data_IF_741230360818
#
_entry.id   IF_741230360818
#
_cell.length_a   1.000
_cell.length_b   1.000
_cell.length_c   1.000
_cell.angle_alpha   90.00
_cell.angle_beta   90.00
_cell.angle_gamma   90.00
#
_symmetry.space_group_name_H-M   'P 1'
#
loop_
_entity.id
_entity.type
_entity.pdbx_description
1 polymer ?
#
# COMPACT_ATOMS: atom_id res chain seq x y z
N UNK A 1 -6.02 0.01 29.57
CA UNK A 1 -6.78 1.10 28.43
C UNK A 1 -8.35 1.34 29.14
N UNK A 2 -8.83 -0.25 29.03
CA UNK A 2 -10.63 0.44 29.17
C UNK A 2 -10.77 0.99 30.65
N UNK A 3 -10.25 0.31 31.50
CA UNK A 3 -10.12 1.26 32.80
C UNK A 3 -9.98 2.84 32.75
N UNK A 4 -9.21 3.56 32.07
CA UNK A 4 -8.89 4.60 31.89
C UNK A 4 -9.89 5.36 30.52
N UNK A 5 -10.52 4.58 29.99
CA UNK A 5 -11.98 4.89 29.38
C UNK A 5 -12.99 5.02 29.74
N UNK A 6 -13.33 3.82 31.30
CA UNK A 6 -14.15 4.08 31.12
C UNK A 6 -14.98 4.98 32.33
N UNK A 7 -13.79 5.83 32.93
CA UNK A 7 -14.18 6.79 33.53
C UNK A 7 -14.61 8.12 32.88
N UNK A 8 -14.53 8.08 31.43
CA UNK A 8 -15.40 9.16 30.62
C UNK A 8 -16.12 8.92 29.38
N UNK A 9 -16.68 7.20 29.22
CA UNK A 9 -17.64 6.41 28.62
C UNK A 9 -18.46 5.20 29.51
N UNK A 10 -19.76 5.17 28.87
CA UNK A 10 -19.53 3.98 30.15
C UNK A 10 -19.58 2.79 28.24
N UNK A 11 -19.92 3.01 27.30
CA UNK A 11 -19.48 2.39 25.76
C UNK A 11 -19.16 2.43 25.66
N UNK A 12 -17.95 1.36 24.70
CA UNK A 12 -17.02 1.45 24.07
C UNK A 12 -16.97 2.26 22.40
N UNK A 13 -18.40 1.94 21.73
CA UNK A 13 -19.39 2.62 20.79
C UNK A 13 -19.52 3.97 21.28
N UNK A 14 -19.04 4.62 22.26
CA UNK A 14 -19.18 6.25 22.16
C UNK A 14 -18.00 6.87 22.08
N UNK A 15 -16.57 6.10 21.84
CA UNK A 15 -15.47 6.56 22.31
C UNK A 15 -14.93 6.47 20.54
N UNK A 16 -14.53 7.31 20.27
CA UNK A 16 -14.05 7.73 18.57
C UNK A 16 -12.48 7.68 18.80
N UNK A 17 -11.92 6.89 18.24
CA UNK A 17 -10.01 6.79 18.22
C UNK A 17 -9.58 6.94 16.86
N UNK A 18 -8.53 8.00 17.05
CA UNK A 18 -7.89 8.54 15.72
C UNK A 18 -6.62 7.94 15.78
N UNK A 19 -6.43 7.00 14.80
CA UNK A 19 -5.17 6.37 14.70
C UNK A 19 -4.42 6.49 13.31
N UNK A 20 -3.10 6.82 13.33
CA UNK A 20 -2.71 6.94 12.00
C UNK A 20 -2.60 6.21 10.93
N UNK A 21 -2.38 4.63 11.52
CA UNK A 21 -2.63 3.85 10.56
C UNK A 21 -3.60 2.38 10.54
N UNK A 22 -4.24 2.12 9.79
CA UNK A 22 -5.05 1.40 9.14
C UNK A 22 -5.17 -0.28 9.53
N UNK A 23 -3.63 -0.38 9.93
CA UNK A 23 -3.54 -1.58 10.01
C UNK A 23 -2.79 -2.44 11.14
N UNK A 24 -3.14 -3.45 11.81
CA UNK A 24 -2.14 -3.74 13.06
C UNK A 24 -2.83 -4.07 14.18
N UNK A 25 -2.08 -5.14 15.39
CA UNK A 25 -2.67 -5.81 16.44
C UNK A 25 -3.41 -4.63 17.47
N UNK A 26 -3.13 -3.31 17.21
CA UNK A 26 -3.85 -2.88 18.03
C UNK A 26 -4.98 -1.62 17.83
N UNK A 27 -5.19 -2.06 15.92
CA UNK A 27 -6.74 -1.62 15.60
C UNK A 27 -7.70 -2.64 15.46
N UNK A 28 -6.81 -4.00 14.92
CA UNK A 28 -7.61 -4.98 15.45
C UNK A 28 -8.01 -5.37 16.56
N UNK A 29 -7.61 -4.79 17.53
CA UNK A 29 -8.02 -5.36 19.33
C UNK A 29 -9.02 -3.80 19.29
N UNK A 30 -8.84 -2.49 19.47
CA UNK A 30 -9.51 -2.15 19.33
C UNK A 30 -11.06 -1.75 18.81
N UNK A 31 -10.93 -2.34 17.42
CA UNK A 31 -12.25 -2.40 16.72
C UNK A 31 -12.90 -3.83 17.11
N UNK A 32 -12.16 -4.98 18.22
CA UNK A 32 -12.74 -5.88 18.45
C UNK A 32 -13.36 -6.00 19.91
N UNK A 33 -12.91 -4.49 19.79
CA UNK A 33 -13.39 -4.15 21.55
C UNK A 33 -14.78 -3.26 21.35
N UNK A 34 -15.08 -2.75 20.23
CA UNK A 34 -16.17 -2.03 20.12
C UNK A 34 -15.81 -0.70 19.72
N UNK A 35 -14.99 0.37 20.01
CA UNK A 35 -14.20 1.52 19.64
C UNK A 35 -15.00 1.67 18.44
N UNK A 36 -14.82 3.03 18.11
CA UNK A 36 -14.86 3.90 16.72
C UNK A 36 -13.69 4.23 16.17
N UNK A 37 -13.05 3.18 15.40
CA UNK A 37 -11.43 3.28 14.91
C UNK A 37 -11.55 4.09 13.46
N UNK A 38 -10.62 5.17 13.58
CA UNK A 38 -10.87 6.30 12.16
C UNK A 38 -9.25 6.20 11.54
N UNK A 39 -9.32 5.95 10.63
CA UNK A 39 -7.54 6.14 9.89
C UNK A 39 -7.29 7.60 9.55
N UNK A 40 -6.49 8.20 10.04
CA UNK A 40 -6.59 9.20 10.29
C UNK A 40 -4.78 8.94 9.05
N UNK A 41 -5.27 10.32 7.88
CA UNK A 41 -3.95 10.09 7.39
C UNK A 41 -2.72 10.80 7.58
N UNK A 42 -1.69 10.62 7.69
CA UNK A 42 -0.14 11.54 8.31
C UNK A 42 0.10 12.34 7.96
N UNK A 43 -0.17 12.73 6.78
CA UNK A 43 -0.11 13.97 6.47
C UNK A 43 -1.23 15.03 6.29
N UNK A 44 -2.33 14.75 6.42
CA UNK A 44 -3.52 15.25 7.39
C UNK A 44 -3.50 15.75 8.83
N UNK A 45 -2.96 15.01 9.38
CA UNK A 45 -2.54 15.12 10.94
C UNK A 45 -1.43 16.14 10.71
N UNK A 46 -0.31 16.30 10.44
CA UNK A 46 0.47 16.57 9.73
C UNK A 46 0.84 18.50 9.48
N UNK A 47 -0.40 18.70 8.40
CA UNK A 47 -0.62 20.14 7.98
C UNK A 47 -1.88 20.20 9.38
N UNK A 48 -2.54 19.84 9.86
CA UNK A 48 -3.33 19.69 11.16
C UNK A 48 -2.98 20.19 12.45
N UNK A 49 -1.55 19.74 12.54
CA UNK A 49 -0.83 20.07 13.23
C UNK A 49 0.34 21.17 13.49
N UNK A 50 0.62 21.93 12.07
CA UNK A 50 1.36 22.65 11.74
C UNK A 50 0.22 24.19 11.97
N UNK A 51 -1.35 23.96 11.92
CA UNK A 51 -2.23 25.17 11.95
C UNK A 51 -1.95 25.58 13.49
N UNK A 52 -1.90 25.20 14.73
CA UNK A 52 -1.65 25.03 15.98
C UNK A 52 -1.02 24.70 16.58
N UNK A 53 0.19 24.41 16.03
CA UNK A 53 1.99 24.51 16.69
C UNK A 53 2.83 25.71 15.65
N UNK A 54 3.04 26.79 16.56
CA UNK A 54 3.97 27.59 16.03
C UNK A 54 5.42 26.85 16.11
N UNK A 55 5.85 26.55 17.25
CA UNK A 55 6.83 25.41 17.57
C UNK A 55 7.10 24.19 17.06
N UNK A 56 8.51 24.24 16.20
CA UNK A 56 8.38 22.71 15.82
C UNK A 56 9.28 21.62 16.97
N UNK A 57 8.68 21.54 18.08
CA UNK A 57 8.65 20.41 19.14
C UNK A 57 8.00 19.84 19.60
N UNK A 58 8.64 18.75 19.31
CA UNK A 58 7.52 17.18 19.53
C UNK A 58 7.32 17.25 20.91
N UNK A 59 6.01 16.70 20.69
CA UNK A 59 4.86 16.42 21.96
C UNK A 59 3.95 15.34 21.73
N UNK A 60 4.29 14.29 22.52
CA UNK A 60 3.03 13.39 22.72
C UNK A 60 1.72 13.64 22.80
N UNK A 61 1.53 14.33 23.85
CA UNK A 61 0.28 15.09 24.83
C UNK A 61 -0.27 15.94 23.59
N UNK A 62 0.70 16.88 22.70
CA UNK A 62 0.43 17.67 21.44
C UNK A 62 -0.62 16.50 20.51
N UNK A 63 0.34 15.37 20.28
CA UNK A 63 0.10 14.57 18.89
C UNK A 63 -1.46 13.77 19.21
N UNK A 64 -1.71 13.45 20.37
CA UNK A 64 -2.52 13.07 21.05
C UNK A 64 -4.06 13.98 20.69
N UNK A 65 -3.34 15.07 21.11
CA UNK A 65 -5.01 16.30 21.44
C UNK A 65 -4.99 16.11 19.98
N UNK A 66 -4.19 16.86 19.19
CA UNK A 66 -4.21 16.70 17.53
C UNK A 66 -5.11 15.59 16.53
N UNK A 67 -4.87 14.59 16.78
CA UNK A 67 -5.90 13.68 16.60
C UNK A 67 -6.70 13.61 17.04
N UNK A 68 -7.20 13.85 18.30
CA UNK A 68 -8.66 13.84 19.23
C UNK A 68 -9.11 15.10 18.66
N UNK A 69 -8.61 16.12 18.20
CA UNK A 69 -9.74 17.27 18.00
C UNK A 69 -9.65 16.85 16.14
N UNK A 70 -9.13 16.47 15.39
CA UNK A 70 -9.13 15.86 14.20
C UNK A 70 -10.48 14.90 13.68
N UNK A 71 -10.36 13.82 14.67
CA UNK A 71 -11.66 13.20 14.85
C UNK A 71 -12.55 13.55 15.58
N UNK A 72 -12.54 14.53 16.61
CA UNK A 72 -13.64 15.42 17.03
C UNK A 72 -14.58 16.35 15.94
N UNK A 73 -14.10 17.19 14.77
CA UNK A 73 -14.10 17.68 14.02
C UNK A 73 -14.66 17.14 12.32
N UNK A 74 -13.62 16.74 12.26
CA UNK A 74 -13.17 15.85 10.84
C UNK A 74 -13.27 14.48 10.39
N UNK A 75 -13.75 13.52 11.24
CA UNK A 75 -14.03 11.95 11.21
C UNK A 75 -14.92 11.42 9.86
N UNK A 76 -16.20 12.48 9.65
CA UNK A 76 -16.86 12.45 8.20
C UNK A 76 -15.96 11.82 6.71
N UNK A 77 -14.89 13.09 7.28
CA UNK A 77 -13.72 12.83 6.15
C UNK A 77 -12.84 11.90 6.02
N UNK A 78 -12.61 10.91 7.29
CA UNK A 78 -11.76 10.08 7.50
C UNK A 78 -11.94 8.85 6.93
N UNK A 79 -11.84 7.56 6.98
CA UNK A 79 -12.12 5.96 6.84
C UNK A 79 -12.35 5.51 8.12
N UNK A 80 -13.75 5.16 8.17
CA UNK A 80 -14.31 4.53 9.21
C UNK A 80 -13.70 2.96 9.21
N UNK A 81 -12.99 2.51 10.26
CA UNK A 81 -12.45 1.10 10.05
C UNK A 81 -13.41 0.34 10.75
N UNK A 82 -14.14 -0.11 9.96
CA UNK A 82 -14.59 -1.16 10.28
C UNK A 82 -14.62 -2.56 10.79
N UNK A 83 -14.93 -3.02 11.57
CA UNK A 83 -14.20 -4.26 12.03
C UNK A 83 -14.64 -5.52 10.96
N UNK A 84 -13.71 -6.02 10.46
CA UNK A 84 -13.13 -6.87 9.18
C UNK A 84 -14.26 -8.44 9.19
N UNK A 85 -14.54 -8.39 8.43
CA UNK A 85 -15.36 -10.12 8.43
C UNK A 85 -14.36 -11.43 8.73
N UNK A 86 -14.57 -11.99 9.19
CA UNK A 86 -13.92 -13.33 9.09
C UNK A 86 -13.18 -13.83 7.92
N UNK A 87 -13.85 -13.96 6.72
CA UNK A 87 -12.99 -13.99 5.56
C UNK A 87 -11.95 -12.75 4.32
N UNK A 88 -12.67 -11.82 5.28
CA UNK A 88 -11.75 -10.03 4.75
C UNK A 88 -10.24 -10.68 5.86
N UNK A 89 -10.23 -11.47 6.79
CA UNK A 89 -9.13 -11.07 7.52
C UNK A 89 -8.52 -12.36 7.38
N UNK A 90 -9.01 -13.33 7.16
CA UNK A 90 -8.35 -15.11 6.71
C UNK A 90 -8.17 -14.21 5.33
N UNK A 91 -8.48 -13.68 4.30
CA UNK A 91 -7.58 -13.28 2.79
C UNK A 91 -6.07 -12.38 3.71
N UNK A 92 -6.15 -11.71 4.58
CA UNK A 92 -5.18 -10.97 4.92
C UNK A 92 -4.01 -11.49 5.26
N UNK A 93 -4.38 -12.47 6.44
CA UNK A 93 -3.41 -13.69 6.69
C UNK A 93 -2.74 -14.09 5.39
N UNK A 94 -3.51 -15.17 4.46
CA UNK A 94 -2.92 -15.23 3.49
C UNK A 94 -2.27 -14.44 2.63
N UNK A 95 -2.31 -13.01 2.32
CA UNK A 95 -2.05 -12.13 1.42
C UNK A 95 -0.14 -12.05 1.80
N UNK A 96 -0.33 -11.53 3.41
CA UNK A 96 1.01 -11.46 4.30
C UNK A 96 1.75 -12.09 4.22
N UNK A 97 1.31 -13.62 4.31
CA UNK A 97 2.23 -14.88 4.17
C UNK A 97 2.38 -14.87 2.66
N UNK A 98 2.21 -14.55 1.74
CA UNK A 98 2.74 -14.81 0.08
C UNK A 98 3.31 -13.76 0.14
N UNK A 99 3.02 -13.08 0.65
CA UNK A 99 4.41 -11.55 0.42
C UNK A 99 5.01 -12.00 1.52
N UNK A 100 5.73 -12.65 2.44
CA UNK A 100 6.95 -12.84 3.32
C UNK A 100 6.96 -13.84 2.41
N UNK A 101 6.65 -14.78 1.85
CA UNK A 101 7.29 -15.74 0.65
C UNK A 101 8.44 -15.33 -0.43
N UNK A 102 7.21 -14.72 -1.38
CA UNK A 102 7.46 -13.89 -2.11
C UNK A 102 9.33 -13.05 -1.82
N UNK A 103 9.59 -12.43 -0.31
CA UNK A 103 10.37 -12.20 -0.05
C UNK A 103 11.80 -13.03 0.61
N UNK A 104 11.13 -14.24 1.14
CA UNK A 104 11.95 -15.03 1.51
C UNK A 104 12.64 -15.87 0.11
N UNK A 105 12.23 -16.05 -1.34
CA UNK A 105 12.19 -16.46 -2.24
C UNK A 105 13.14 -15.49 -2.89
N UNK A 106 13.01 -14.13 -2.60
CA UNK A 106 14.59 -13.61 -3.15
C UNK A 106 15.43 -13.53 -2.84
N UNK A 107 15.53 -13.58 -1.52
CA UNK A 107 16.57 -13.40 -0.41
C UNK A 107 17.14 -14.64 -0.67
N UNK A 108 16.35 -16.01 -1.02
CA UNK A 108 17.47 -17.15 -0.94
C UNK A 108 17.64 -17.22 -2.32
N UNK A 109 17.02 -16.92 -3.55
CA UNK A 109 18.09 -16.82 -4.72
C UNK A 109 19.28 -15.76 -4.77
N UNK A 110 19.29 -14.56 -3.73
CA UNK A 110 20.24 -13.53 -3.97
C UNK A 110 21.43 -14.63 -3.18
N UNK A 111 21.15 -15.33 -2.01
CA UNK A 111 22.10 -15.92 -1.44
C UNK A 111 22.74 -16.98 -1.99
N UNK A 112 21.84 -17.89 -2.71
CA UNK A 112 22.11 -18.96 -3.82
C UNK A 112 23.02 -18.47 -4.77
N UNK A 113 22.59 -17.09 -5.29
CA UNK A 113 23.73 -16.32 -6.51
C UNK A 113 24.89 -16.00 -5.56
N UNK A 114 25.45 -16.10 -4.43
CA UNK A 114 26.27 -15.27 -4.08
C UNK A 114 26.84 -16.76 -3.90
N UNK A 115 26.79 -17.62 -3.33
CA UNK A 115 27.43 -18.71 -3.23
C UNK A 115 27.90 -19.15 -4.20
N UNK A 116 27.25 -19.43 -4.90
CA UNK A 116 27.75 -20.31 -6.95
C UNK A 116 28.68 -19.52 -7.41
N UNK A 117 28.58 -17.89 -7.29
CA UNK A 117 29.37 -16.96 -7.91
C UNK A 117 30.99 -17.20 -7.47
N UNK A 118 31.04 -17.65 -5.73
CA UNK A 118 32.77 -18.17 -5.87
C UNK A 118 32.69 -19.54 -5.75
N UNK A 119 31.68 -20.33 -5.73
CA UNK A 119 32.61 -21.78 -5.77
C UNK A 119 31.63 -22.64 -7.15
N UNK A 120 30.81 -22.46 -8.07
CA UNK A 120 30.69 -22.89 -9.45
C UNK A 120 29.83 -21.76 -9.84
N UNK A 121 30.97 -20.85 -10.42
CA UNK A 121 29.88 -19.84 -11.50
C UNK A 121 29.77 -20.01 -12.78
N UNK A 122 30.00 -21.43 -13.38
CA UNK A 122 29.43 -21.97 -14.54
C UNK A 122 28.08 -22.87 -14.69
N UNK A 123 27.73 -22.40 -13.38
CA UNK A 123 25.93 -23.03 -12.71
C UNK A 123 25.34 -21.36 -13.49
N UNK A 124 25.64 -20.24 -13.05
CA UNK A 124 24.90 -18.93 -13.64
C UNK A 124 24.92 -18.61 -15.08
N UNK A 125 25.62 -19.26 -15.75
CA UNK A 125 25.96 -18.78 -17.22
C UNK A 125 24.74 -19.98 -17.63
N UNK A 126 24.83 -21.12 -16.92
CA UNK A 126 23.65 -22.41 -17.68
C UNK A 126 21.83 -21.98 -17.09
N UNK A 127 22.04 -21.21 -16.35
CA UNK A 127 19.91 -20.72 -16.08
C UNK A 127 19.99 -19.63 -16.17
N UNK A 128 19.21 -18.74 -16.80
CA UNK A 128 18.41 -17.44 -16.85
C UNK A 128 18.03 -17.08 -15.46
N UNK A 129 16.87 -18.07 -15.04
CA UNK A 129 16.67 -18.22 -13.58
C UNK A 129 16.88 -19.06 -12.51
N UNK A 130 17.91 -18.84 -11.21
CA UNK A 130 18.48 -19.76 -10.27
C UNK A 130 17.29 -19.87 -9.63
N UNK A 131 15.69 -19.24 -9.52
CA UNK A 131 15.01 -19.63 -8.51
C UNK A 131 13.89 -20.87 -9.90
N UNK A 132 14.21 -20.38 -10.83
CA UNK A 132 13.62 -21.04 -11.37
C UNK A 132 13.21 -22.71 -11.15
N UNK A 133 12.18 -23.35 -10.75
CA UNK A 133 11.59 -25.24 -10.87
C UNK A 133 13.00 -26.05 -11.94
N UNK A 134 13.52 -25.92 -12.80
CA UNK A 134 14.13 -26.84 -13.53
C UNK A 134 16.11 -26.19 -12.75
N UNK A 135 16.43 -24.99 -12.98
CA UNK A 135 17.41 -24.77 -11.87
C UNK A 135 17.67 -25.52 -10.95
N UNK A 136 16.66 -25.14 -9.93
CA UNK A 136 16.44 -25.83 -8.63
C UNK A 136 16.77 -27.49 -8.60
N UNK A 137 16.28 -28.02 -9.33
CA UNK A 137 16.02 -29.55 -9.54
C UNK A 137 17.39 -30.01 -10.22
N UNK A 138 18.22 -29.31 -11.07
CA UNK A 138 19.57 -29.22 -11.46
C UNK A 138 20.21 -28.90 -10.66
N UNK A 139 20.89 -27.94 -10.05
CA UNK A 139 21.27 -27.74 -8.93
C UNK A 139 21.09 -28.57 -7.64
N UNK A 140 20.29 -29.02 -7.40
CA UNK A 140 19.87 -30.26 -6.36
C UNK A 140 20.15 -31.67 -6.63
N UNK A 141 20.52 -31.91 -7.75
CA UNK A 141 21.14 -33.26 -8.55
C UNK A 141 22.69 -33.02 -8.38
N UNK A 142 23.21 -31.62 -8.84
CA UNK A 142 24.40 -31.67 -9.10
C UNK A 142 24.79 -29.76 -8.67
N UNK A 143 24.74 -30.20 -7.36
CA UNK A 143 25.18 -28.94 -6.55
C UNK A 143 26.34 -28.58 -6.68
N UNK A 144 27.54 -28.81 -7.22
CA UNK A 144 28.99 -28.37 -7.58
C UNK A 144 29.65 -29.20 -9.03
N UNK A 145 30.36 -28.49 -9.36
CA UNK A 145 31.23 -28.48 -10.60
C UNK A 145 31.48 -30.32 -11.29
N UNK A 146 31.88 -30.74 -10.14
CA UNK A 146 32.44 -32.11 -11.07
C UNK A 146 31.21 -32.89 -11.25
N UNK A 147 30.01 -32.29 -10.04
CA UNK A 147 28.68 -33.61 -10.59
C UNK A 147 27.88 -32.75 -11.58
N UNK A 148 28.39 -31.61 -12.05
CA UNK A 148 27.79 -30.79 -13.09
C UNK A 148 28.12 -31.36 -14.51
N UNK A 149 29.49 -31.91 -14.67
CA UNK A 149 30.75 -32.64 -15.81
C UNK A 149 29.86 -33.93 -16.00
N UNK A 150 28.95 -34.46 -14.75
CA UNK A 150 28.51 -35.84 -15.20
C UNK A 150 27.21 -35.79 -15.22
N UNK A 151 26.32 -34.81 -15.17
CA UNK A 151 25.02 -34.75 -15.18
C UNK A 151 24.38 -34.75 -16.53
N UNK A 152 23.88 -35.97 -17.01
CA UNK A 152 22.94 -35.93 -18.38
C UNK A 152 22.38 -34.79 -18.58
N UNK A 153 22.01 -34.51 -19.75
CA UNK A 153 21.25 -33.31 -19.95
C UNK A 153 19.77 -33.44 -19.50
N UNK A 154 18.78 -33.10 -18.70
CA UNK A 154 17.90 -33.21 -18.52
C UNK A 154 16.74 -32.73 -19.60
N UNK A 155 16.08 -34.08 -20.21
CA UNK A 155 15.65 -33.51 -22.03
C UNK A 155 14.58 -33.01 -21.79
N UNK A 156 13.92 -32.77 -20.60
CA UNK A 156 12.68 -32.23 -20.89
C UNK A 156 12.34 -31.11 -19.72
N UNK A 157 12.60 -29.59 -19.78
CA UNK A 157 11.78 -28.17 -18.62
C UNK A 157 10.42 -28.55 -19.23
N UNK A 158 9.59 -28.82 -20.15
CA UNK A 158 8.01 -29.53 -19.76
C UNK A 158 7.61 -30.52 -19.32
N UNK A 159 8.52 -31.29 -19.02
CA UNK A 159 7.56 -32.40 -17.96
C UNK A 159 7.36 -32.42 -16.57
N UNK A 160 8.23 -31.85 -16.42
CA UNK A 160 8.34 -31.34 -14.81
C UNK A 160 7.47 -30.20 -14.26
N UNK A 161 7.20 -29.56 -15.46
CA UNK A 161 6.01 -28.53 -15.22
C UNK A 161 4.83 -29.02 -15.61
N UNK A 162 4.65 -30.37 -16.04
CA UNK A 162 3.43 -31.18 -16.68
C UNK A 162 3.42 -31.89 -15.29
N UNK A 163 4.17 -32.23 -14.53
CA UNK A 163 3.64 -33.60 -13.19
C UNK A 163 3.12 -32.62 -11.98
N UNK A 164 3.22 -31.29 -12.01
CA UNK A 164 2.71 -30.41 -10.96
C UNK A 164 1.90 -29.03 -11.39
N UNK A 165 1.12 -29.47 -12.55
CA UNK A 165 -0.30 -28.94 -12.51
C UNK A 165 -0.79 -28.25 -11.05
N UNK A 166 -1.40 -27.33 -10.73
CA UNK A 166 -2.56 -27.67 -9.62
C UNK A 166 -3.62 -27.98 -10.43
N UNK A 167 -4.23 -29.08 -9.43
CA UNK A 167 -5.43 -29.65 -9.60
C UNK A 167 -6.66 -28.26 -9.44
N UNK A 168 -6.62 -27.70 -10.98
CA UNK A 168 -7.64 -26.61 -10.72
C UNK A 168 -9.00 -27.62 -10.28
N UNK A 169 -9.79 -27.98 -9.22
CA UNK A 169 -10.76 -27.34 -8.71
C UNK A 169 -11.63 -26.88 -9.12
N UNK A 170 -12.38 -27.28 -10.40
CA UNK A 170 -13.04 -26.48 -11.08
C UNK A 170 -14.48 -26.83 -10.59
N UNK A 171 -14.98 -25.65 -9.54
CA UNK A 171 -15.90 -25.92 -8.99
C UNK A 171 -17.14 -25.59 -9.77
N UNK A 172 -18.46 -26.51 -9.84
CA UNK A 172 -19.12 -26.66 -10.97
C UNK A 172 -19.97 -25.86 -10.75
N UNK A 173 -20.17 -24.82 -11.43
CA UNK A 173 -20.84 -23.34 -11.24
C UNK A 173 -22.87 -24.03 -11.24
N UNK A 174 -23.33 -23.81 -10.16
CA UNK A 174 -25.12 -24.20 -10.51
C UNK A 174 -25.40 -24.04 -11.44
N UNK A 175 -25.81 -25.00 -12.31
CA UNK A 175 -26.81 -24.15 -13.21
C UNK A 175 -27.93 -23.87 -12.75
N UNK A 176 -28.41 -22.05 -13.24
CA UNK A 176 -29.26 -21.59 -13.15
C UNK A 176 -30.61 -21.96 -13.59
N UNK A 177 -31.25 -22.94 -13.50
CA UNK A 177 -32.67 -23.61 -13.79
C UNK A 177 -33.47 -22.77 -13.44
N UNK A 178 -34.31 -21.84 -14.20
CA UNK A 178 -35.46 -21.04 -13.67
C UNK A 178 -35.32 -19.86 -14.21
N UNK A 179 -36.27 -19.78 -15.54
CA UNK A 179 -36.74 -18.45 -16.03
C UNK A 179 -38.74 -17.75 -15.25
N UNK A 180 -38.64 -16.83 -14.50
CA UNK A 180 -39.72 -16.39 -14.22
C UNK A 180 -39.51 -15.20 -14.11
N UNK A 181 -40.34 -14.83 -15.02
CA UNK A 181 -41.23 -13.38 -15.71
C UNK A 181 -42.08 -12.57 -14.52
N UNK A 182 -41.35 -11.69 -13.90
CA UNK A 182 -42.48 -10.86 -13.79
C UNK A 182 -42.09 -9.22 -13.90
N UNK A 183 -43.07 -8.68 -13.92
CA UNK A 183 -43.12 -7.28 -14.85
C UNK A 183 -42.57 -6.38 -13.60
N UNK A 184 -41.36 -5.18 -13.64
CA UNK A 184 -41.15 -4.16 -12.73
C UNK A 184 -41.76 -2.80 -13.61
N UNK A 185 -42.37 -1.85 -12.65
CA UNK A 185 -42.79 -1.26 -13.19
C UNK A 185 -41.96 0.31 -12.95
N UNK A 186 -41.67 1.36 -14.06
CA UNK A 186 -41.57 2.42 -13.53
C UNK A 186 -39.64 2.90 -13.29
N UNK A 187 -38.61 2.72 -14.28
CA UNK A 187 -37.65 3.65 -14.43
C UNK A 187 -38.06 4.67 -14.48
N UNK A 188 -37.69 5.43 -14.28
CA UNK A 188 -37.89 7.46 -14.63
C UNK A 188 -36.47 7.80 -15.04
N UNK A 189 -36.54 7.86 -16.46
CA UNK A 189 -35.48 8.50 -17.23
C UNK A 189 -33.91 9.54 -16.50
N UNK A 190 -33.01 9.05 -16.32
CA UNK A 190 -31.67 9.90 -16.21
C UNK A 190 -31.32 10.17 -17.51
N UNK A 191 -31.31 11.21 -17.83
CA UNK A 191 -30.69 12.34 -18.84
C UNK A 191 -29.20 12.06 -19.16
N UNK A 192 -28.72 11.67 -19.79
CA UNK A 192 -27.40 11.52 -20.55
C UNK A 192 -27.14 12.78 -20.48
N UNK A 193 -26.23 13.16 -19.66
CA UNK A 193 -24.94 14.15 -19.35
C UNK A 193 -23.50 13.91 -20.48
N UNK A 194 -23.42 14.33 -21.46
CA UNK A 194 -22.25 14.42 -22.14
C UNK A 194 -21.41 15.19 -21.94
N UNK A 195 -20.19 14.41 -21.09
CA UNK A 195 -19.09 14.94 -20.89
C UNK A 195 -18.46 15.84 -21.53
N UNK A 196 -18.40 17.37 -21.76
CA UNK A 196 -17.82 18.36 -22.70
C UNK A 196 -16.63 18.52 -21.72
N UNK A 197 -15.40 17.81 -22.94
CA UNK A 197 -14.05 18.81 -22.09
C UNK A 197 -13.96 20.25 -22.87
N UNK A 198 -14.55 20.87 -21.49
CA UNK A 198 -13.80 22.38 -22.30
C UNK A 198 -11.92 22.37 -21.53
N UNK A 199 -11.42 22.42 -23.17
CA UNK A 199 -10.26 22.95 -23.17
C UNK A 199 -10.27 24.62 -22.58
N UNK A 200 -9.56 24.69 -20.67
CA UNK A 200 -9.43 26.23 -20.11
C UNK A 200 -7.72 26.43 -21.38
N UNK A 201 -8.63 27.42 -21.90
CA UNK A 201 -7.54 28.88 -22.25
C UNK A 201 -7.15 29.55 -21.06
N UNK A 202 -5.95 30.07 -21.03
CA UNK A 202 -4.73 31.06 -20.67
C UNK A 202 -5.11 31.77 -19.12
N UNK A 203 -4.34 31.16 -18.38
CA UNK A 203 -4.45 32.31 -16.67
C UNK A 203 -3.53 33.35 -16.95
N UNK A 204 -3.91 34.97 -16.46
CA UNK A 204 -3.64 35.90 -16.34
C UNK A 204 -1.64 35.86 -16.23
N UNK A 205 -1.08 36.37 -17.04
CA UNK A 205 0.53 36.19 -16.76
C UNK A 205 0.68 37.69 -15.59
N UNK A 206 1.29 36.90 -14.59
CA UNK A 206 1.79 37.91 -13.93
C UNK A 206 3.11 38.75 -14.62
N UNK A 207 2.72 40.20 -13.98
CA UNK A 207 4.13 40.97 -14.99
C UNK A 207 4.91 41.30 -13.58
N UNK A 208 5.69 40.99 -14.11
CA UNK A 208 7.25 40.96 -13.19
C UNK A 208 7.18 42.54 -12.80
N UNK A 209 7.73 42.72 -11.82
CA UNK A 209 8.03 44.18 -11.17
C UNK A 209 9.41 44.85 -12.02
N UNK A 210 8.99 46.01 -12.46
CA UNK A 210 9.84 46.59 -13.11
C UNK A 210 11.32 47.00 -12.01
N UNK A 211 12.02 47.18 -12.11
CA UNK A 211 14.03 47.66 -11.42
C UNK A 211 13.42 49.21 -11.16
N UNK A 212 14.12 49.72 -9.98
CA UNK A 212 14.01 51.02 -10.13
C UNK A 212 14.78 52.29 -11.12
N UNK A 213 14.39 52.76 -11.54
CA UNK A 213 14.44 54.06 -12.24
C UNK A 213 16.10 54.68 -12.05
N UNK A 214 17.32 54.35 -12.28
CA UNK A 214 18.70 54.80 -11.57
C UNK A 214 18.72 56.57 -12.46
N UNK A 215 18.33 57.32 -11.95
CA UNK A 215 19.00 58.89 -12.36
C UNK A 215 20.13 59.04 -11.83
N UNK A 216 21.12 59.72 -13.07
CA UNK A 216 22.68 60.28 -12.89
C UNK A 216 22.73 60.78 -11.36
N UNK A 217 23.46 60.49 -10.63
CA UNK A 217 24.25 61.61 -9.73
C UNK A 217 24.97 62.25 -10.05
N UNK A 218 24.34 63.98 -10.52
CA UNK A 218 25.08 64.61 -11.09
C UNK A 218 26.80 65.03 -10.30
N UNK A 219 27.74 65.54 -11.05
CA UNK A 219 28.88 65.85 -10.49
C UNK A 219 29.25 67.28 -9.88
N UNK A 220 29.46 67.28 -8.66
CA UNK A 220 29.95 68.18 -7.84
C UNK A 220 31.03 67.40 -7.14
N UNK A 221 32.56 68.02 -7.46
CA UNK A 221 32.83 69.09 -7.67
C UNK A 221 33.48 70.04 -6.35
N UNK A 222 34.91 69.95 -5.67
CA UNK A 222 35.51 70.53 -5.16
C UNK A 222 35.09 71.28 -3.58
N UNK A 223 35.83 71.08 -3.03
CA UNK A 223 36.45 72.06 -1.57
C UNK A 223 36.56 72.32 -0.33
N UNK A 224 37.20 72.10 0.24
CA UNK A 224 38.24 72.31 1.78
C UNK A 224 37.74 71.12 2.95
#
# INVERSE_FOLDING_TARGET
>A
MHELIAAHAEESEQVAIGIETDRGLWVSALSGAGFQVWAINPIAAARYRDRHHVSGAESDAGDAKVLADLVRTDRHNHRFIAGDTPDAEAIKVLARTHQSLIWARIRHGNILRSALREYYPAALEAFDSLTGRGALAILGRAPHPRAGCTAEPVEDQRSTQRRWAPTQHRHPCPRHSGRTTHPTPGRTRCSDRRVRRHHQRGGPRHRRPEPPDQRPRGRTGDTF
#
